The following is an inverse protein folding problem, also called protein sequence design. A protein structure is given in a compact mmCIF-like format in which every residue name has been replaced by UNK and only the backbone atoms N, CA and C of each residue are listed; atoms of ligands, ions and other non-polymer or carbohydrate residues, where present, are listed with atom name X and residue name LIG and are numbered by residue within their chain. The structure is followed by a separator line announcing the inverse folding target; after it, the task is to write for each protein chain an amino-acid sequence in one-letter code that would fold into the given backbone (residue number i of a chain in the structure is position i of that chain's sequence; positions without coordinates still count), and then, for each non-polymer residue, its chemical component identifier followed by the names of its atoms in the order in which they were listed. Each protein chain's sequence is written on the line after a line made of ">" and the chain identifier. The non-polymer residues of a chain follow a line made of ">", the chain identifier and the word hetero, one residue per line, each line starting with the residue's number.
data_IF_626985372241
#
_entry.id   IF_626985372241
#
_cell.length_a   1.000
_cell.length_b   1.000
_cell.length_c   1.000
_cell.angle_alpha   90.00
_cell.angle_beta   90.00
_cell.angle_gamma   90.00
#
_symmetry.space_group_name_H-M   'P 1'
#
loop_
_entity.id
_entity.type
_entity.pdbx_description
1 polymer ?
#
# COMPACT_ATOMS: atom_id res chain seq x y z
N UNK A 1 17.64 3.18 6.89
CA UNK A 1 16.51 2.17 6.42
C UNK A 1 17.26 1.02 5.18
N UNK A 2 15.95 0.04 5.22
CA UNK A 2 16.95 -1.41 4.66
C UNK A 2 16.57 -1.91 3.72
N UNK A 3 14.97 -1.14 2.98
CA UNK A 3 14.53 -1.61 1.60
C UNK A 3 14.26 -0.38 1.23
N UNK A 4 14.12 0.17 0.15
CA UNK A 4 13.46 1.03 -0.53
C UNK A 4 12.64 0.32 -1.66
N UNK A 5 11.29 0.40 -2.22
CA UNK A 5 10.29 -0.14 -2.89
C UNK A 5 8.85 0.68 -3.50
N UNK A 6 8.21 -0.22 -3.99
CA UNK A 6 6.80 0.13 -4.48
C UNK A 6 5.94 -0.39 -4.24
N UNK A 7 4.53 -0.14 -4.49
CA UNK A 7 3.56 -1.04 -4.86
C UNK A 7 3.13 -1.47 -5.95
N UNK A 8 2.72 -2.66 -6.33
CA UNK A 8 2.32 -3.15 -7.74
C UNK A 8 0.74 -3.91 -7.65
N UNK A 9 0.15 -2.68 -8.29
CA UNK A 9 -1.18 -3.09 -8.12
C UNK A 9 -1.73 -4.45 -9.37
N UNK A 10 -2.44 -5.36 -8.52
CA UNK A 10 -2.87 -6.39 -9.66
C UNK A 10 -4.44 -6.26 -9.57
N UNK A 11 -5.07 -5.35 -8.83
CA UNK A 11 -6.58 -5.46 -9.05
C UNK A 11 -7.53 -5.65 -7.67
N UNK A 12 -8.53 -4.47 -7.20
CA UNK A 12 -8.66 -4.37 -6.18
C UNK A 12 -9.97 -3.59 -6.10
N UNK A 13 -9.90 -2.00 -6.79
CA UNK A 13 -11.15 -1.30 -6.45
C UNK A 13 -11.40 -0.61 -8.15
N UNK A 14 -12.31 -0.08 -8.50
CA UNK A 14 -13.80 -0.28 -7.81
C UNK A 14 -14.48 -1.11 -7.66
N UNK A 15 -15.39 -1.35 -6.59
CA UNK A 15 -16.43 -1.76 -6.80
C UNK A 15 -16.17 -3.58 -7.34
N UNK A 16 -17.02 -4.01 -8.17
CA UNK A 16 -16.93 -5.64 -8.56
C UNK A 16 -16.16 -5.81 -9.72
N UNK A 17 -15.39 -4.33 -10.51
CA UNK A 17 -14.66 -4.76 -11.26
C UNK A 17 -13.17 -4.47 -10.68
N UNK A 18 -12.18 -4.76 -11.79
CA UNK A 18 -10.92 -4.81 -10.92
C UNK A 18 -10.02 -3.31 -11.40
N UNK A 19 -9.33 -2.67 -10.85
CA UNK A 19 -8.29 -1.69 -11.10
C UNK A 19 -7.31 -2.11 -12.35
N UNK A 20 -6.88 -3.25 -12.33
CA UNK A 20 -6.19 -3.83 -13.55
C UNK A 20 -7.22 -4.51 -14.19
N UNK A 21 -7.59 -4.06 -15.31
CA UNK A 21 -8.79 -5.26 -15.77
C UNK A 21 -7.55 -6.41 -17.06
N UNK A 22 -6.57 -5.41 -17.38
CA UNK A 22 -5.54 -6.44 -17.91
C UNK A 22 -4.76 -6.63 -17.48
N UNK A 23 -4.21 -8.64 -17.31
CA UNK A 23 -3.32 -8.81 -16.42
C UNK A 23 -2.36 -9.87 -17.32
N UNK A 24 -1.51 -10.02 -17.38
CA UNK A 24 -0.92 -11.60 -17.97
C UNK A 24 0.45 -11.78 -17.35
N UNK A 25 0.88 -12.61 -17.08
CA UNK A 25 2.11 -13.06 -16.80
C UNK A 25 3.57 -12.04 -17.36
N UNK A 26 2.75 -12.06 -18.42
CA UNK A 26 4.23 -11.11 -19.39
C UNK A 26 4.63 -10.03 -19.53
N UNK A 27 3.31 -9.15 -19.22
CA UNK A 27 3.09 -7.83 -18.42
C UNK A 27 4.06 -7.96 -17.36
N UNK A 28 3.49 -8.53 -16.32
CA UNK A 28 3.59 -8.63 -14.94
C UNK A 28 5.26 -8.77 -14.56
N UNK A 29 6.02 -10.06 -15.53
CA UNK A 29 7.46 -10.16 -15.47
C UNK A 29 8.51 -8.81 -16.27
N UNK A 30 7.59 -7.84 -17.42
CA UNK A 30 8.26 -7.00 -17.87
C UNK A 30 7.97 -5.83 -16.78
N UNK A 31 7.02 -5.31 -16.30
CA UNK A 31 6.94 -4.44 -15.20
C UNK A 31 8.30 -4.61 -13.98
N UNK A 32 7.49 -5.98 -13.11
CA UNK A 32 9.20 -6.27 -12.46
C UNK A 32 10.21 -6.50 -12.33
N UNK A 33 10.45 -6.71 -14.43
CA UNK A 33 12.39 -6.28 -14.46
C UNK A 33 12.25 -4.84 -14.61
N UNK A 34 11.44 -4.21 -14.75
CA UNK A 34 11.68 -2.49 -14.89
C UNK A 34 12.05 -1.97 -13.23
N UNK A 35 10.95 -2.52 -12.50
CA UNK A 35 10.54 -2.53 -11.13
C UNK A 35 12.41 -2.36 -10.01
N UNK A 36 12.95 -3.69 -10.68
CA UNK A 36 14.19 -4.15 -10.23
C UNK A 36 14.82 -3.29 -10.67
N UNK A 37 15.02 -3.15 -12.20
CA UNK A 37 16.23 -3.19 -13.04
C UNK A 37 16.40 -1.34 -13.38
N UNK A 38 15.46 -1.01 -13.41
CA UNK A 38 15.37 0.57 -14.05
C UNK A 38 14.91 1.26 -12.81
N UNK A 39 14.23 1.42 -11.59
CA UNK A 39 13.89 1.95 -11.00
C UNK A 39 14.66 1.35 -9.58
N UNK A 40 15.48 0.29 -9.74
CA UNK A 40 16.46 0.13 -8.25
C UNK A 40 15.78 -0.32 -7.43
N UNK A 41 14.71 -0.90 -7.36
CA UNK A 41 13.89 -0.85 -6.11
C UNK A 41 14.15 -2.14 -5.38
N UNK A 42 14.49 -2.72 -3.73
CA UNK A 42 15.00 -3.68 -3.34
C UNK A 42 13.40 -4.44 -3.25
N UNK A 43 12.44 -4.07 -3.16
CA UNK A 43 11.22 -4.59 -2.73
C UNK A 43 10.06 -4.15 -3.15
N UNK A 44 9.12 -4.95 -3.71
CA UNK A 44 7.73 -4.93 -4.22
C UNK A 44 6.39 -5.53 -3.13
N UNK A 45 6.13 -4.37 -2.82
CA UNK A 45 4.17 -4.72 -2.37
C UNK A 45 3.46 -5.07 -3.47
N UNK A 46 3.02 -6.29 -3.31
CA UNK A 46 2.03 -7.02 -4.47
C UNK A 46 0.83 -7.15 -3.66
N UNK A 47 -0.08 -6.33 -4.25
CA UNK A 47 -1.59 -5.74 -3.41
C UNK A 47 -2.44 -6.39 -4.38
N UNK A 48 -3.62 -7.03 -4.20
CA UNK A 48 -4.80 -7.05 -4.92
C UNK A 48 -6.00 -7.89 -4.18
N UNK A 49 -7.01 -8.11 -4.91
CA UNK A 49 -7.79 -9.34 -4.43
C UNK A 49 -8.18 -10.64 -4.21
N UNK A 50 -7.60 -10.80 -5.37
CA UNK A 50 -7.41 -12.02 -6.00
C UNK A 50 -6.09 -13.52 -6.07
N UNK A 51 -6.15 -14.07 -5.15
CA UNK A 51 -4.69 -14.68 -4.55
C UNK A 51 -4.06 -15.16 -5.82
N UNK A 52 -4.58 -15.67 -6.98
CA UNK A 52 -3.82 -15.68 -8.15
C UNK A 52 -3.04 -14.81 -8.64
N UNK A 53 -3.45 -13.97 -8.81
CA UNK A 53 -3.19 -12.45 -9.07
C UNK A 53 -1.71 -12.40 -8.57
N UNK A 54 -2.10 -12.16 -7.47
CA UNK A 54 -0.82 -11.95 -6.01
C UNK A 54 0.14 -13.37 -6.55
N UNK A 55 -0.27 -14.27 -6.54
CA UNK A 55 0.54 -15.49 -6.74
C UNK A 55 1.74 -15.82 -7.91
N UNK A 56 0.69 -14.83 -9.37
CA UNK A 56 1.58 -14.69 -10.45
C UNK A 56 2.87 -13.38 -10.61
N UNK A 57 1.95 -12.27 -9.94
CA UNK A 57 3.53 -10.99 -9.75
C UNK A 57 4.21 -11.73 -8.49
N UNK A 58 3.98 -12.77 -7.70
CA UNK A 58 4.95 -13.11 -6.40
C UNK A 58 5.94 -13.40 -6.82
N UNK A 59 5.78 -14.40 -8.10
CA UNK A 59 6.59 -15.25 -8.12
C UNK A 59 7.62 -14.37 -9.37
N UNK A 60 7.15 -13.82 -10.20
CA UNK A 60 7.51 -13.16 -10.72
C UNK A 60 8.88 -11.82 -10.63
N UNK A 61 7.84 -10.95 -9.25
CA UNK A 61 8.86 -10.42 -8.24
C UNK A 61 10.26 -11.20 -8.09
N UNK A 62 9.87 -12.47 -7.25
CA UNK A 62 11.34 -12.93 -6.99
C UNK A 62 11.93 -13.32 -7.85
N UNK A 63 11.67 -14.15 -8.94
CA UNK A 63 12.83 -14.23 -10.14
C UNK A 63 13.41 -12.79 -10.89
N UNK A 64 13.01 -11.71 -10.16
CA UNK A 64 13.66 -10.34 -10.64
C UNK A 64 14.33 -9.82 -9.27
N UNK A 65 14.28 -10.92 -8.32
CA UNK A 65 15.57 -10.48 -7.24
C UNK A 65 14.99 -9.13 -6.25
N UNK A 66 13.48 -9.30 -6.24
CA UNK A 66 12.80 -8.17 -5.31
C UNK A 66 12.01 -9.01 -4.26
N UNK A 67 12.54 -8.39 -2.83
CA UNK A 67 11.85 -8.76 -1.38
C UNK A 67 10.48 -8.74 -1.48
N UNK A 68 9.32 -9.40 -1.72
CA UNK A 68 8.25 -9.97 -2.02
C UNK A 68 6.97 -9.17 -1.01
N UNK A 69 6.71 -8.09 -0.88
CA UNK A 69 5.62 -7.99 0.07
C UNK A 69 3.87 -8.13 0.06
N UNK A 70 3.82 -9.60 -0.12
CA UNK A 70 2.40 -10.25 -0.31
C UNK A 70 1.34 -10.06 0.59
N UNK A 71 0.64 -8.94 -0.60
CA UNK A 71 -0.27 -7.96 0.59
C UNK A 71 -1.88 -8.62 0.32
N UNK A 72 -2.92 -9.54 0.16
CA UNK A 72 -4.18 -9.70 -0.15
C UNK A 72 -4.66 -8.10 0.67
N UNK A 73 -5.59 -7.93 -0.32
CA UNK A 73 -6.13 -6.42 -0.22
C UNK A 73 -7.59 -7.13 -0.38
N UNK A 74 -8.37 -7.52 0.27
CA UNK A 74 -10.37 -8.11 0.58
C UNK A 74 -10.58 -6.67 0.24
N UNK A 75 -11.70 -6.24 -0.51
CA UNK A 75 -12.52 -4.97 -0.18
C UNK A 75 -13.88 -5.39 -0.09
N UNK A 76 -14.92 -5.27 0.77
CA UNK A 76 -16.67 -6.20 0.80
C UNK A 76 -16.48 -6.92 1.13
N UNK A 77 -15.26 -8.06 1.47
CA UNK A 77 -15.68 -9.30 1.81
C UNK A 77 -16.17 -9.34 2.72
N UNK A 78 -17.02 -10.89 3.49
CA UNK A 78 -17.62 -11.03 3.96
C UNK A 78 -16.79 -11.59 5.63
N UNK A 79 -17.12 -10.84 6.82
CA UNK A 79 -16.35 -11.42 7.65
C UNK A 79 -15.39 -12.98 7.55
N UNK A 80 -16.88 -13.79 7.36
CA UNK A 80 -16.40 -14.81 7.64
C UNK A 80 -15.51 -16.13 6.39
N UNK A 81 -15.48 -14.76 5.43
CA UNK A 81 -14.87 -15.57 3.97
C UNK A 81 -13.30 -15.04 4.52
N UNK A 82 -13.05 -13.50 5.55
CA UNK A 82 -12.06 -13.26 5.60
C UNK A 82 -10.60 -13.80 5.53
N UNK A 83 -10.82 -15.34 7.11
CA UNK A 83 -9.85 -16.08 7.59
C UNK A 83 -9.22 -17.04 6.70
N UNK A 84 -10.64 -17.97 5.62
CA UNK A 84 -10.00 -18.37 5.05
C UNK A 84 -9.22 -17.37 3.58
N UNK A 85 -9.88 -16.47 3.18
CA UNK A 85 -8.55 -15.67 2.29
C UNK A 85 -7.17 -15.54 2.28
N UNK A 86 -7.18 -15.14 3.98
CA UNK A 86 -5.61 -15.00 4.62
C UNK A 86 -5.36 -16.53 4.79
N UNK A 87 -5.71 -17.13 5.07
CA UNK A 87 -4.82 -18.55 5.14
C UNK A 87 -4.65 -19.40 4.11
N UNK A 88 -5.12 -18.90 2.51
CA UNK A 88 -5.07 -19.20 1.22
C UNK A 88 -3.78 -18.43 0.74
N UNK A 89 -3.70 -17.46 0.57
CA UNK A 89 -2.78 -16.12 0.95
C UNK A 89 -1.52 -16.68 1.24
N UNK A 90 -1.38 -17.20 2.79
CA UNK A 90 -0.36 -17.53 3.57
C UNK A 90 0.28 -18.76 2.84
N UNK A 91 -0.52 -19.88 2.69
CA UNK A 91 -0.19 -20.63 1.90
C UNK A 91 0.88 -20.40 0.52
N UNK A 92 -0.36 -19.37 0.18
CA UNK A 92 0.82 -19.21 -1.44
C UNK A 92 1.99 -18.42 -1.10
N UNK A 93 2.37 -17.41 -0.50
CA UNK A 93 3.40 -16.70 0.17
C UNK A 93 4.25 -17.86 0.24
N UNK A 94 4.07 -18.16 1.19
CA UNK A 94 5.10 -20.04 1.94
C UNK A 94 5.35 -20.47 0.82
N UNK A 95 4.90 -20.29 -0.43
CA UNK A 95 5.19 -21.27 -1.55
C UNK A 95 6.33 -20.58 -1.77
N UNK A 96 6.45 -18.89 -2.42
CA UNK A 96 7.65 -18.44 -2.56
C UNK A 96 8.50 -18.16 -2.45
N UNK A 97 8.41 -18.43 -1.16
CA UNK A 97 9.68 -18.47 0.02
C UNK A 97 10.10 -19.69 0.30
N UNK A 98 9.47 -20.76 0.11
CA UNK A 98 10.45 -22.40 -0.28
C UNK A 98 10.90 -21.91 -1.53
N UNK A 99 10.48 -21.43 -2.51
CA UNK A 99 11.40 -21.40 -3.47
C UNK A 99 12.48 -20.35 -3.27
N UNK A 100 12.97 -19.65 -2.78
CA UNK A 100 14.03 -19.23 -2.23
C UNK A 100 13.91 -17.75 -2.23
N UNK A 101 12.78 -17.11 -2.02
CA UNK A 101 12.42 -15.65 -2.12
C UNK A 101 12.58 -14.85 -0.62
N UNK A 102 12.72 -13.58 -0.29
CA UNK A 102 12.84 -13.26 0.99
C UNK A 102 10.90 -12.39 0.74
N UNK A 103 10.22 -12.99 1.86
CA UNK A 103 8.71 -12.43 1.83
C UNK A 103 8.17 -12.08 3.19
N UNK A 104 7.96 -10.96 2.85
CA UNK A 104 6.96 -10.54 3.94
C UNK A 104 5.40 -10.74 3.69
N UNK A 105 4.83 -11.04 4.69
CA UNK A 105 2.83 -11.01 4.72
C UNK A 105 2.42 -10.01 4.97
N UNK A 106 1.38 -9.21 4.31
CA UNK A 106 1.04 -7.77 5.10
C UNK A 106 -0.49 -8.44 4.98
N UNK A 107 -0.97 -8.42 6.51
CA UNK A 107 -2.26 -9.39 6.62
C UNK A 107 -3.18 -7.97 6.47
N UNK A 108 -3.63 -7.40 5.39
CA UNK A 108 -4.70 -6.55 5.05
C UNK A 108 -4.26 -5.09 5.03
N UNK A 109 -4.61 -4.17 4.47
CA UNK A 109 -4.53 -3.12 4.58
C UNK A 109 -6.11 -2.30 4.81
N UNK A 110 -5.97 -1.65 5.48
CA UNK A 110 -6.90 -0.52 6.26
C UNK A 110 -8.53 -1.32 6.41
N UNK A 111 -8.60 -2.16 6.74
CA UNK A 111 -9.54 -3.43 6.80
C UNK A 111 -10.58 -2.55 7.73
N UNK A 112 -10.95 -1.87 8.12
CA UNK A 112 -11.84 -1.20 8.97
C UNK A 112 -12.48 -0.08 7.87
N UNK A 113 -11.91 0.29 7.15
CA UNK A 113 -12.67 1.03 5.93
C UNK A 113 -12.91 -0.34 5.03
N UNK A 114 -12.15 -0.85 4.32
CA UNK A 114 -12.46 -1.95 3.26
C UNK A 114 -13.48 -3.09 3.80
N UNK A 115 -13.23 -3.48 4.41
CA UNK A 115 -13.89 -4.66 5.03
C UNK A 115 -15.37 -4.54 6.02
N UNK A 116 -16.02 -4.96 5.67
CA UNK A 116 -17.51 -5.22 6.57
C UNK A 116 -17.36 -5.22 8.04
N UNK A 117 -18.08 -5.11 9.19
CA UNK A 117 -18.16 -5.33 10.27
C UNK A 117 -17.22 -4.16 11.21
N UNK A 118 -16.66 -3.70 10.63
CA UNK A 118 -15.80 -2.55 11.78
C UNK A 118 -16.74 -1.08 11.43
N UNK A 119 -16.24 -0.69 10.53
CA UNK A 119 -16.89 0.92 10.70
C UNK A 119 -18.11 0.77 9.94
N UNK A 120 -19.33 2.00 10.70
CA UNK A 120 -20.51 1.75 9.96
C UNK A 120 -20.64 1.70 8.30
N UNK A 121 -21.33 0.91 7.59
CA UNK A 121 -21.86 0.97 6.55
C UNK A 121 -21.39 -0.52 5.61
N UNK A 122 -22.42 -0.63 4.77
CA UNK A 122 -22.89 -1.91 3.91
C UNK A 122 -21.99 -2.27 3.03
N UNK A 123 -21.20 -1.03 2.66
CA UNK A 123 -20.41 -1.56 1.43
C UNK A 123 -18.89 -0.47 1.21
N UNK A 124 -17.71 -0.86 0.76
CA UNK A 124 -16.65 0.42 1.29
C UNK A 124 -17.00 1.50 0.39
N UNK A 125 -17.92 2.18 -0.48
CA UNK A 125 -18.30 3.21 -0.39
C UNK A 125 -19.42 4.06 0.67
N UNK A 126 -19.97 3.34 1.18
CA UNK A 126 -20.30 3.50 2.46
C UNK A 126 -20.02 4.17 3.73
N UNK A 127 -18.92 3.33 3.92
CA UNK A 127 -17.88 3.67 4.96
C UNK A 127 -16.81 4.70 4.69
N UNK A 128 -16.62 4.79 3.29
CA UNK A 128 -15.90 6.11 2.97
C UNK A 128 -16.58 7.88 3.35
N UNK A 129 -18.09 7.03 2.58
CA UNK A 129 -18.74 8.75 3.05
C UNK A 129 -19.10 9.05 4.67
N UNK A 130 -19.24 7.83 5.18
CA UNK A 130 -19.72 7.90 6.50
C UNK A 130 -18.36 9.03 7.24
N UNK A 131 -17.37 8.23 7.20
CA UNK A 131 -15.48 8.61 6.95
C UNK A 131 -15.85 10.47 6.86
N UNK A 132 -16.04 10.39 5.28
CA UNK A 132 -15.89 11.65 4.80
C UNK A 132 -16.63 12.70 5.39
N UNK A 133 -18.08 12.23 5.58
CA UNK A 133 -19.01 13.53 6.75
C UNK A 133 -19.00 13.09 7.93
N UNK A 134 -18.30 12.42 9.01
CA UNK A 134 -17.99 12.16 10.19
C UNK A 134 -17.19 13.52 11.12
N UNK A 135 -18.12 13.98 12.00
CA UNK A 135 -17.45 14.84 13.21
C UNK A 135 -16.55 14.38 14.25
N UNK A 136 -16.46 15.20 14.93
CA UNK A 136 -15.63 14.84 15.69
C UNK A 136 -16.05 13.63 17.12
N UNK A 137 -17.27 13.67 17.61
CA UNK A 137 -17.81 12.97 17.93
C UNK A 137 -17.97 11.71 17.47
N UNK A 138 -18.06 11.49 15.92
CA UNK A 138 -18.71 9.92 15.79
C UNK A 138 -16.47 9.83 15.50
N UNK A 139 -15.86 10.51 15.59
CA UNK A 139 -14.42 9.71 15.46
C UNK A 139 -13.60 9.15 17.17
N UNK A 140 -14.27 10.10 17.49
CA UNK A 140 -14.23 9.79 19.15
C UNK A 140 -14.99 8.24 19.86
N UNK A 141 -16.20 8.28 18.87
CA UNK A 141 -16.65 6.93 19.69
C UNK A 141 -16.44 5.39 19.02
N UNK A 142 -15.07 5.37 18.15
CA UNK A 142 -14.75 4.53 17.49
C UNK A 142 -14.13 3.61 18.87
N UNK A 143 -13.71 3.57 20.01
CA UNK A 143 -13.03 2.84 20.97
C UNK A 143 -13.35 1.28 20.25
N UNK A 144 -15.09 1.09 20.39
CA UNK A 144 -15.39 -0.41 20.35
C UNK A 144 -14.99 -0.85 18.69
N UNK A 145 -15.36 -0.04 17.66
CA UNK A 145 -14.41 -0.73 16.31
C UNK A 145 -13.04 -0.91 16.84
N UNK A 146 -12.06 -0.07 17.56
CA UNK A 146 -10.85 -0.74 17.56
C UNK A 146 -10.67 -2.17 18.54
N UNK A 147 -11.56 -2.19 19.31
CA UNK A 147 -11.37 -3.47 20.12
C UNK A 147 -11.86 -4.48 19.01
N UNK A 148 -12.65 -4.20 18.04
CA UNK A 148 -13.02 -5.56 17.18
C UNK A 148 -11.89 -5.62 16.18
N UNK A 149 -11.60 -4.87 15.97
CA UNK A 149 -10.17 -4.60 14.78
C UNK A 149 -9.07 -5.42 15.51
N UNK A 150 -8.58 -4.69 16.59
CA UNK A 150 -7.89 -5.50 17.42
C UNK A 150 -7.89 -6.87 17.39
N UNK A 151 -8.89 -7.50 17.55
CA UNK A 151 -9.31 -9.04 18.02
C UNK A 151 -9.29 -9.54 17.09
N UNK A 152 -9.70 -9.12 15.81
CA UNK A 152 -9.97 -9.75 14.16
C UNK A 152 -8.09 -9.73 13.67
N UNK A 153 -7.76 -8.55 14.02
CA UNK A 153 -5.80 -9.08 13.23
C UNK A 153 -5.05 -9.49 14.59
N UNK A 154 -5.48 -10.28 15.39
CA UNK A 154 -4.68 -11.28 16.00
C UNK A 154 -5.49 -12.42 15.34
N UNK A 155 -6.42 -12.93 15.32
CA UNK A 155 -6.82 -13.82 14.79
C UNK A 155 -6.26 -14.31 13.26
N UNK A 156 -6.45 -12.89 12.13
CA UNK A 156 -5.92 -13.33 11.10
C UNK A 156 -4.15 -13.68 11.31
N UNK A 157 -3.15 -12.84 12.15
CA UNK A 157 -2.31 -13.23 12.50
C UNK A 157 -2.05 -14.57 12.98
N UNK A 158 -2.77 -15.07 13.82
CA UNK A 158 -2.74 -16.75 14.00
C UNK A 158 -2.91 -17.58 13.28
N UNK A 159 -4.18 -17.07 11.88
CA UNK A 159 -4.05 -17.91 11.00
C UNK A 159 -3.07 -17.94 9.94
N UNK A 160 -2.58 -16.56 9.71
CA UNK A 160 -1.64 -16.58 8.67
C UNK A 160 0.24 -17.18 9.26
N UNK A 161 -0.08 -17.62 10.39
CA UNK A 161 1.55 -18.18 11.38
C UNK A 161 1.24 -20.18 11.14
N UNK A 162 0.36 -20.07 11.06
CA UNK A 162 -0.17 -21.34 10.49
C UNK A 162 0.45 -22.23 9.32
N UNK A 163 0.45 -21.48 8.70
CA UNK A 163 0.61 -21.68 7.26
C UNK A 163 1.73 -20.97 6.56
N UNK A 164 2.72 -19.83 6.66
CA UNK A 164 3.71 -18.83 6.96
C UNK A 164 5.18 -18.87 7.85
N UNK A 165 6.01 -19.31 7.54
CA UNK A 165 7.15 -19.03 8.20
C UNK A 165 8.03 -17.77 8.09
N UNK A 166 7.53 -16.99 7.79
CA UNK A 166 7.98 -15.27 7.04
C UNK A 166 7.98 -14.37 8.11
N UNK A 167 8.34 -12.87 7.82
CA UNK A 167 7.86 -11.95 8.61
C UNK A 167 6.31 -11.71 8.07
N UNK A 168 5.50 -10.90 9.36
CA UNK A 168 3.92 -10.75 9.40
C UNK A 168 4.14 -9.36 9.71
N UNK A 169 3.23 -8.63 8.96
CA UNK A 169 2.67 -7.35 9.19
C UNK A 169 1.71 -6.80 8.66
N UNK A 170 0.69 -5.58 9.02
CA UNK A 170 -0.90 -5.13 8.63
C UNK A 170 -0.26 -3.80 8.13
N UNK A 171 -0.69 -3.27 6.89
CA UNK A 171 -0.63 -1.76 6.92
C UNK A 171 -2.08 -1.27 7.13
N UNK A 172 -1.75 -0.45 8.06
CA UNK A 172 -2.86 0.44 8.75
C UNK A 172 -3.04 1.89 8.42
N UNK A 173 -4.18 2.33 8.33
CA UNK A 173 -4.26 3.89 8.11
C UNK A 173 -4.31 4.59 9.30
N UNK A 174 -3.91 5.88 9.34
CA UNK A 174 -3.70 6.56 10.53
C UNK A 174 -5.04 6.49 11.53
N UNK A 175 -5.88 6.24 11.32
CA UNK A 175 -7.36 6.46 11.91
C UNK A 175 -7.03 4.54 12.96
N UNK A 176 -6.49 4.04 12.69
CA UNK A 176 -6.23 2.44 12.99
C UNK A 176 -5.22 2.70 14.44
N UNK A 177 -5.68 1.98 15.63
CA UNK A 177 -4.75 2.24 16.81
C UNK A 177 -5.07 0.33 17.17
N UNK A 178 -3.63 0.12 16.25
CA UNK A 178 -2.95 -0.92 16.13
C UNK A 178 -3.05 -1.72 17.40
N UNK A 179 -2.85 -2.87 18.05
CA UNK A 179 -1.97 -3.66 18.90
C UNK A 179 -1.26 -4.70 17.52
N UNK A 180 0.28 -3.56 17.68
CA UNK A 180 1.42 -4.35 17.22
C UNK A 180 1.60 -6.09 17.78
N UNK A 181 0.85 -6.39 18.64
CA UNK A 181 1.76 -7.59 19.42
C UNK A 181 2.41 -8.70 18.94
N UNK A 182 1.09 -8.90 17.69
CA UNK A 182 0.60 -10.12 17.05
C UNK A 182 1.73 -10.03 15.99
N UNK A 183 2.43 -9.13 15.25
CA UNK A 183 2.91 -8.69 14.24
C UNK A 183 4.67 -9.17 14.37
N UNK A 184 5.81 -9.25 13.49
CA UNK A 184 6.88 -8.56 13.99
C UNK A 184 7.36 -6.83 12.91
N UNK A 185 6.53 -6.48 12.25
CA UNK A 185 6.48 -4.98 11.93
C UNK A 185 5.46 -3.92 12.32
N UNK A 186 5.64 -2.68 12.13
CA UNK A 186 4.74 -2.13 12.22
C UNK A 186 4.48 -1.50 11.02
N UNK A 187 3.04 -1.56 10.28
CA UNK A 187 3.10 -1.41 9.01
C UNK A 187 2.33 -0.55 8.66
N UNK A 188 2.47 0.90 8.05
CA UNK A 188 1.67 2.19 8.24
C UNK A 188 1.47 2.51 6.73
N UNK A 189 0.57 3.26 6.74
CA UNK A 189 0.11 3.94 5.08
C UNK A 189 0.39 5.48 5.91
N UNK A 190 1.61 5.90 5.37
CA UNK A 190 2.59 7.00 5.93
C UNK A 190 2.52 8.34 4.99
N UNK A 191 0.92 8.67 4.46
CA UNK A 191 0.65 9.95 3.93
C UNK A 191 0.91 11.80 4.72
N UNK A 192 2.01 11.64 4.16
CA UNK A 192 2.15 13.49 5.26
C UNK A 192 1.13 14.60 3.98
N UNK A 193 0.50 15.80 4.74
CA UNK A 193 -0.30 16.55 4.12
C UNK A 193 -0.40 17.40 4.85
N UNK A 194 -0.79 18.31 4.62
CA UNK A 194 -1.27 19.85 5.57
C UNK A 194 -0.93 19.53 6.96
N UNK A 195 -2.66 18.93 7.28
CA UNK A 195 -2.53 19.08 8.41
C UNK A 195 -1.55 18.44 9.67
N UNK A 196 -0.57 17.56 9.04
CA UNK A 196 0.33 16.66 9.58
C UNK A 196 1.50 17.22 9.62
N UNK A 197 1.51 18.31 8.76
CA UNK A 197 2.96 18.61 8.35
C UNK A 197 3.93 18.73 9.57
N UNK A 198 3.21 19.63 10.46
CA UNK A 198 4.38 19.91 11.60
C UNK A 198 4.65 18.85 12.99
N UNK A 199 3.74 17.29 12.84
CA UNK A 199 3.83 17.00 13.45
C UNK A 199 4.29 15.29 12.61
N UNK A 200 4.44 15.31 11.68
CA UNK A 200 4.48 13.99 10.84
C UNK A 200 5.83 13.42 11.48
N UNK A 201 6.98 14.14 11.57
CA UNK A 201 7.89 13.38 12.51
C UNK A 201 7.63 12.41 13.92
N UNK A 202 6.67 13.58 14.15
CA UNK A 202 6.46 12.88 15.84
C UNK A 202 5.60 11.66 15.69
N UNK A 203 4.47 11.37 14.47
CA UNK A 203 3.68 10.43 14.47
C UNK A 203 4.61 9.03 13.93
N UNK A 204 5.70 9.62 13.23
CA UNK A 204 6.29 8.29 13.04
C UNK A 204 6.93 7.80 13.98
N UNK A 205 7.69 8.61 15.06
CA UNK A 205 8.48 8.42 16.20
C UNK A 205 7.48 7.53 17.01
N UNK A 206 6.03 7.89 17.52
CA UNK A 206 5.40 7.24 17.59
C UNK A 206 4.85 5.54 17.63
N UNK A 207 5.31 5.52 16.69
CA UNK A 207 5.27 4.17 15.64
C UNK A 207 6.43 3.25 16.24
N UNK A 208 7.84 4.10 15.99
CA UNK A 208 8.75 3.65 16.70
C UNK A 208 9.25 3.07 17.98
N UNK A 209 7.89 3.79 19.01
CA UNK A 209 8.27 3.19 20.31
C UNK A 209 7.62 2.06 20.70
N UNK A 210 6.91 1.14 19.94
CA UNK A 210 6.75 -0.21 20.03
C UNK A 210 7.82 -1.02 19.65
N UNK A 211 9.10 -0.55 19.49
CA UNK A 211 9.96 -1.65 19.67
C UNK A 211 10.27 -2.48 18.55
N UNK A 212 9.51 -2.54 17.70
CA UNK A 212 9.58 -3.17 16.09
C UNK A 212 10.16 -2.22 14.63
N UNK A 213 11.07 -2.84 13.49
CA UNK A 213 11.07 -2.17 12.76
C UNK A 213 9.43 -1.71 12.21
N UNK A 214 9.51 -0.28 11.83
CA UNK A 214 8.33 0.41 11.29
C UNK A 214 9.17 0.12 9.77
N UNK A 215 7.75 -0.14 8.85
CA UNK A 215 7.55 -0.09 7.40
C UNK A 215 6.50 0.98 7.18
N UNK A 216 6.79 2.31 6.24
CA UNK A 216 6.00 2.43 5.39
C UNK A 216 5.05 1.76 4.59
N UNK A 217 3.85 1.16 4.78
CA UNK A 217 3.48 0.39 3.69
C UNK A 217 2.95 0.96 1.98
N UNK A 218 2.77 2.51 2.49
CA UNK A 218 2.04 3.20 1.14
C UNK A 218 2.50 4.49 1.44
N UNK A 219 2.88 5.27 0.56
CA UNK A 219 3.42 6.74 0.45
C UNK A 219 3.37 7.50 -0.70
N UNK A 220 2.54 8.46 -1.00
CA UNK A 220 2.81 9.06 -2.37
C UNK A 220 2.14 10.50 -2.64
N UNK A 221 2.36 10.99 -3.68
CA UNK A 221 1.19 12.55 -4.41
C UNK A 221 1.45 11.49 -5.60
N UNK A 222 -0.41 12.93 -6.10
CA UNK A 222 -0.30 13.32 -7.34
C UNK A 222 0.19 13.70 -8.19
N UNK A 223 0.34 13.95 -9.33
CA UNK A 223 1.05 14.73 -10.16
C UNK A 223 0.30 16.57 -10.47
N UNK A 224 0.03 17.02 -9.68
CA UNK A 224 -0.53 18.33 -9.88
C UNK A 224 -0.18 19.14 -8.54
N UNK A 225 -0.11 20.63 -8.89
CA UNK A 225 0.26 21.57 -7.73
C UNK A 225 -0.26 21.36 -6.42
N UNK A 226 0.16 21.10 -5.39
CA UNK A 226 -0.50 20.98 -3.79
C UNK A 226 -1.06 19.55 -4.02
N UNK A 227 -0.82 18.62 -4.79
CA UNK A 227 -1.03 17.49 -4.55
C UNK A 227 -0.63 16.58 -3.08
N UNK A 228 0.60 17.35 -2.67
CA UNK A 228 1.43 16.61 -1.77
C UNK A 228 0.69 16.72 -0.61
N UNK A 229 0.11 18.10 0.03
CA UNK A 229 -0.82 18.99 0.87
C UNK A 229 -2.00 17.78 1.51
N UNK A 230 -2.69 17.13 0.20
CA UNK A 230 -3.91 16.35 0.52
C UNK A 230 -3.82 14.71 1.03
N UNK A 231 -2.39 14.63 0.99
CA UNK A 231 -1.90 13.28 1.80
C UNK A 231 -2.53 12.25 0.97
N UNK A 232 -3.01 10.64 1.74
CA UNK A 232 -3.69 9.99 0.50
C UNK A 232 -5.33 10.36 0.10
N UNK A 233 -5.37 11.55 0.28
CA UNK A 233 -6.89 12.20 -0.73
C UNK A 233 -6.50 12.91 -2.30
N UNK A 234 -5.24 12.88 -2.27
CA UNK A 234 -4.58 13.49 -3.29
C UNK A 234 -4.86 13.00 -4.75
N UNK A 235 -5.83 11.77 -4.71
CA UNK A 235 -6.70 11.13 -6.00
C UNK A 235 -7.82 11.64 -6.44
N UNK A 236 -8.39 12.45 -5.74
CA UNK A 236 -9.65 13.89 -5.47
C UNK A 236 -9.33 15.14 -6.13
N UNK A 237 -9.13 14.75 -7.50
CA UNK A 237 -8.34 16.41 -8.20
C UNK A 237 -9.39 17.64 -7.91
N UNK A 238 -8.90 18.64 -7.43
CA UNK A 238 -9.46 20.07 -7.73
C UNK A 238 -9.80 20.10 -9.06
N UNK A 239 -10.89 20.48 -8.92
CA UNK A 239 -11.67 21.44 -10.26
C UNK A 239 -10.31 22.35 -10.72
N UNK A 240 -9.53 22.69 -11.70
CA UNK A 240 -8.96 23.38 -12.34
C UNK A 240 -7.57 22.99 -11.83
N UNK A 241 -7.30 22.26 -11.51
CA UNK A 241 -5.68 20.83 -10.91
C UNK A 241 -4.80 21.77 -12.04
N UNK A 242 -3.88 22.05 -11.50
CA UNK A 242 -2.55 22.43 -12.76
C UNK A 242 -1.60 21.32 -12.68
N UNK A 243 -1.08 20.26 -13.58
CA UNK A 243 -0.52 19.25 -13.99
C UNK A 243 0.92 19.66 -13.55
N UNK A 244 1.43 19.42 -12.66
CA UNK A 244 2.97 19.38 -12.37
C UNK A 244 3.39 17.74 -11.51
N UNK A 245 4.36 17.05 -12.48
CA UNK A 245 5.16 16.24 -12.48
C UNK A 245 6.46 16.55 -11.27
N UNK A 246 7.11 17.38 -10.97
CA UNK A 246 7.43 17.74 -10.16
C UNK A 246 7.38 17.59 -8.33
N UNK A 247 6.16 18.04 -8.34
CA UNK A 247 5.40 17.78 -7.03
C UNK A 247 5.71 16.32 -6.62
N UNK A 248 5.18 15.42 -7.48
CA UNK A 248 5.54 13.76 -7.23
C UNK A 248 7.20 13.64 -6.54
N UNK A 249 8.07 14.31 -7.37
CA UNK A 249 9.33 14.12 -7.43
C UNK A 249 9.70 15.20 -5.94
N UNK A 250 9.14 16.37 -5.80
CA UNK A 250 9.85 16.69 -4.40
C UNK A 250 9.23 16.08 -3.41
N UNK A 251 8.02 15.45 -3.35
CA UNK A 251 7.33 14.73 -2.28
C UNK A 251 7.96 13.76 -2.14
N UNK A 252 8.38 12.81 -3.16
CA UNK A 252 9.30 11.66 -3.06
C UNK A 252 10.51 11.71 -2.46
N UNK A 253 11.21 12.81 -2.46
CA UNK A 253 12.88 13.27 -2.01
C UNK A 253 12.28 13.89 -0.42
N UNK A 254 11.68 14.70 -0.65
CA UNK A 254 11.20 15.12 1.13
C UNK A 254 10.72 13.74 2.18
N UNK A 255 9.94 12.95 1.83
CA UNK A 255 9.68 11.62 1.96
C UNK A 255 10.89 10.76 3.05
N UNK A 256 11.13 10.46 1.78
CA UNK A 256 12.50 9.55 2.01
C UNK A 256 13.38 9.73 2.76
N UNK A 257 13.87 11.34 2.63
CA UNK A 257 15.26 12.18 3.63
C UNK A 257 14.11 11.73 4.96
N UNK A 258 12.85 12.13 5.29
CA UNK A 258 12.32 12.18 6.50
C UNK A 258 12.64 10.84 7.13
N UNK A 259 11.94 9.68 6.18
CA UNK A 259 12.23 7.96 6.94
C UNK A 259 13.32 7.56 6.66
N UNK A 260 14.40 8.29 6.26
CA UNK A 260 15.93 8.13 6.69
C UNK A 260 16.58 8.26 7.83
N UNK A 261 16.38 9.62 8.18
CA UNK A 261 16.59 10.47 8.97
C UNK A 261 15.70 9.39 10.72
N UNK A 262 14.19 9.53 10.36
CA UNK A 262 13.84 8.96 11.30
C UNK A 262 13.86 7.57 11.93
N UNK A 263 14.92 6.51 10.87
CA UNK A 263 15.16 5.74 11.21
C UNK A 263 14.03 4.13 10.72
N UNK A 264 13.34 4.78 9.86
CA UNK A 264 12.12 3.68 9.15
C UNK A 264 13.01 2.64 8.51
N UNK A 265 12.28 1.57 8.52
CA UNK A 265 13.01 0.18 8.28
C UNK A 265 12.81 -0.15 6.36
N UNK A 266 11.26 0.51 6.07
CA UNK A 266 11.31 -0.31 4.90
C UNK A 266 10.10 0.99 4.34
N UNK A 267 10.41 1.70 2.68
CA UNK A 267 9.48 2.02 2.41
C UNK A 267 8.57 2.33 0.80
N UNK A 268 7.80 2.11 0.75
CA UNK A 268 6.83 1.69 -0.35
C UNK A 268 6.41 2.47 -1.46
N UNK A 269 6.58 3.04 -2.54
CA UNK A 269 5.71 4.22 -2.70
C UNK A 269 4.51 3.51 -3.52
N UNK A 270 3.43 4.23 -2.84
CA UNK A 270 2.19 3.83 -3.93
C UNK A 270 1.70 4.90 -5.23
N UNK A 271 1.81 4.39 -6.28
CA UNK A 271 2.13 2.66 -6.75
C UNK A 271 3.07 3.11 -7.99
N UNK A 272 3.34 1.74 -8.56
CA UNK A 272 4.07 1.59 -10.26
C UNK A 272 3.33 2.34 -11.00
N UNK A 273 1.83 2.05 -11.24
CA UNK A 273 0.70 2.62 -12.13
C UNK A 273 -0.62 2.73 -11.92
N UNK A 274 -1.23 3.92 -11.93
CA UNK A 274 -2.71 3.76 -11.98
C UNK A 274 -3.67 3.06 -13.19
N UNK A 275 -3.88 1.74 -12.88
CA UNK A 275 -4.13 1.57 -14.17
C UNK A 275 -5.47 1.55 -14.46
N UNK A 276 -6.18 2.32 -13.44
CA UNK A 276 -8.14 2.39 -13.40
C UNK A 276 -7.94 4.28 -14.44
N UNK A 277 -6.77 5.01 -14.55
CA UNK A 277 -6.47 5.87 -14.60
C UNK A 277 -5.97 6.15 -16.32
N UNK A 278 -6.36 6.09 -17.32
CA UNK A 278 -5.65 6.02 -18.20
C UNK A 278 -5.75 7.47 -19.08
N UNK A 279 -4.62 8.14 -19.70
CA UNK A 279 -4.64 9.64 -20.26
C UNK A 279 -4.81 10.69 -19.75
N UNK A 280 -6.11 11.45 -19.92
CA UNK A 280 -6.38 12.29 -18.75
C UNK A 280 -6.20 12.49 -17.00
N UNK A 281 -7.09 11.55 -17.57
CA UNK A 281 -7.41 10.91 -16.20
C UNK A 281 -6.04 10.48 -15.18
N UNK A 282 -4.80 10.26 -15.34
CA UNK A 282 -3.98 10.15 -14.93
C UNK A 282 -3.51 11.61 -13.68
N UNK A 283 -4.01 12.60 -13.94
CA UNK A 283 -4.01 13.66 -13.10
C UNK A 283 -4.21 13.21 -11.69
N UNK A 284 -5.12 11.97 -11.13
CA UNK A 284 -5.23 11.81 -9.85
C UNK A 284 -4.68 10.03 -9.70
N UNK A 285 -3.79 9.78 -10.49
CA UNK A 285 -3.28 8.98 -9.89
C UNK A 285 -1.63 9.24 -9.79
N UNK A 286 -1.47 7.98 -8.55
CA UNK A 286 0.17 7.85 -7.61
C UNK A 286 0.85 7.46 -8.37
N UNK A 287 0.87 6.82 -9.82
CA UNK A 287 1.75 6.04 -10.38
C UNK A 287 3.05 6.75 -10.68
N UNK A 288 4.00 6.48 -10.85
CA UNK A 288 5.57 6.56 -11.23
C UNK A 288 5.36 6.46 -12.77
N UNK A 289 4.30 5.71 -13.53
CA UNK A 289 4.06 5.67 -14.62
C UNK A 289 3.01 6.51 -15.23
N UNK A 290 2.88 6.80 -16.11
CA UNK A 290 1.43 7.30 -16.86
C UNK A 290 0.83 6.48 -17.78
N UNK A 291 -0.52 6.21 -17.59
CA UNK A 291 -1.11 5.06 -18.11
C UNK A 291 -1.31 5.28 -19.53
N UNK A 292 -1.13 5.03 -21.03
CA UNK A 292 -1.32 5.28 -22.20
C UNK A 292 -2.46 5.07 -22.61
N UNK A 293 -2.85 3.55 -21.83
CA UNK A 293 -3.82 2.74 -22.50
C UNK A 293 -4.05 1.54 -22.00
N UNK A 294 -4.56 0.52 -21.42
CA UNK A 294 -4.78 -0.60 -20.63
C UNK A 294 -3.27 -1.40 -20.75
N UNK A 295 -2.28 -1.05 -21.70
CA UNK A 295 -0.77 -2.12 -21.37
C UNK A 295 0.31 -1.43 -21.70
N UNK A 296 0.52 0.07 -22.51
CA UNK A 296 1.41 0.95 -22.44
C UNK A 296 1.01 1.80 -21.23
N UNK A 297 2.76 2.19 -21.03
CA UNK A 297 2.82 3.25 -20.28
C UNK A 297 3.93 3.88 -20.61
N UNK A 298 3.96 5.39 -20.23
CA UNK A 298 5.17 6.10 -20.22
C UNK A 298 6.10 6.55 -18.94
N UNK A 299 6.94 6.86 -18.55
CA UNK A 299 8.10 7.38 -17.61
C UNK A 299 7.44 8.99 -16.85
N UNK A 300 7.02 9.39 -15.65
CA UNK A 300 6.82 10.54 -15.44
C UNK A 300 7.91 11.01 -14.85
N UNK A 301 8.17 12.18 -14.03
CA UNK A 301 9.63 12.59 -13.73
C UNK A 301 9.66 12.22 -12.57
N UNK A 302 8.81 11.23 -11.88
CA UNK A 302 8.82 11.04 -10.41
C UNK A 302 9.77 10.06 -10.82
N UNK A 303 9.10 8.86 -11.76
CA UNK A 303 10.13 7.74 -12.17
C UNK A 303 11.75 7.96 -12.25
N UNK A 304 11.74 8.92 -12.50
CA UNK A 304 13.77 9.19 -13.18
C UNK A 304 14.18 9.68 -11.71
N UNK A 305 13.68 10.31 -10.87
CA UNK A 305 13.73 10.64 -9.56
C UNK A 305 13.91 9.51 -8.78
N UNK A 306 13.18 8.86 -8.88
CA UNK A 306 12.69 7.51 -7.70
C UNK A 306 14.39 6.42 -8.21
N UNK A 307 14.46 6.71 -9.67
CA UNK A 307 15.55 5.75 -10.06
C UNK A 307 17.21 6.33 -9.39
N UNK A 308 17.43 7.67 -9.37
CA UNK A 308 18.21 8.61 -9.03
C UNK A 308 18.32 8.24 -8.04
N UNK A 309 17.58 8.70 -7.05
CA UNK A 309 17.58 8.16 -5.49
C UNK A 309 17.93 6.46 -5.06
N UNK A 310 17.27 5.77 -5.60
CA UNK A 310 17.65 4.47 -4.93
C UNK A 310 18.86 3.95 -5.25
N UNK A 311 19.39 4.15 -6.37
CA UNK A 311 20.70 4.09 -6.76
C UNK A 311 21.54 4.71 -5.87
N UNK A 312 21.67 6.10 -5.30
CA UNK A 312 22.50 6.24 -4.22
C UNK A 312 22.23 5.32 -3.11
N UNK A 313 21.43 4.90 -2.72
CA UNK A 313 21.53 4.09 -1.35
C UNK A 313 22.94 2.72 -1.11
#
# INVERSE_FOLDING_TARGET
>A
MRARGINYDTGFLPGEELSRKSFTPETVRHDMAVISGDLHCDAVRISGREPERLSIAARHAADAGLEVWFAPFPVDLPHDQLLPLFADCAARAEAVREAGADVVFVAGCEISAFCGGFLPGDTYGDRMRAMAAADMEWWSSLGPVQERLNDFLSQIAATVRTHFGGQVTYASAPWEFVDWGAFDLVGIDAYRAAYNADNFRDELRGHLSHGKPVAVTEFGTCAYQGAGERGGMAWQVPQGAVPDEDEQARYLTELLDIFEDEGVDTALWFTFAGYSRPGEQDLGSYGVVRMLDEKRWEPKKVFHTMAARYQRG
#
